data_IF_688138012797
#
_entry.id   IF_688138012797
#
_cell.length_a   1.000
_cell.length_b   1.000
_cell.length_c   1.000
_cell.angle_alpha   90.00
_cell.angle_beta   90.00
_cell.angle_gamma   90.00
#
_symmetry.space_group_name_H-M   'P 1'
#
loop_
_entity.id
_entity.type
_entity.pdbx_description
1 polymer ?
#
# COMPACT_ATOMS: atom_id res chain seq x y z
N UNK A 1 0.02 13.61 7.77
CA UNK A 1 -0.93 13.76 7.06
C UNK A 1 -0.27 13.13 5.83
N UNK A 2 -1.50 12.50 5.24
CA UNK A 2 -0.90 12.25 3.56
C UNK A 2 -2.31 13.01 2.49
N UNK A 3 -1.90 13.13 1.62
CA UNK A 3 -2.64 13.73 0.08
C UNK A 3 -3.08 12.42 -0.48
N UNK A 4 -4.33 12.33 -1.49
CA UNK A 4 -4.65 11.11 -2.86
C UNK A 4 -4.37 12.11 -3.83
N UNK A 5 -3.10 12.19 -5.04
CA UNK A 5 -3.39 12.89 -5.88
C UNK A 5 -4.01 11.80 -7.44
N UNK A 6 -4.59 12.49 -7.47
CA UNK A 6 -5.64 11.80 -8.78
C UNK A 6 -4.70 12.53 -10.13
N UNK A 7 -4.81 12.00 -11.63
CA UNK A 7 -4.47 11.78 -12.23
C UNK A 7 -5.99 13.17 -13.13
N UNK A 8 -5.55 13.68 -14.77
CA UNK A 8 -6.70 14.82 -14.73
C UNK A 8 -7.39 13.97 -15.38
N UNK A 9 -7.50 13.08 -15.75
CA UNK A 9 -8.73 11.59 -16.12
C UNK A 9 -9.33 11.08 -14.66
N UNK A 10 -9.61 11.85 -13.59
CA UNK A 10 -9.39 11.29 -12.10
C UNK A 10 -9.15 10.03 -11.77
N UNK A 11 -8.36 9.36 -12.68
CA UNK A 11 -7.63 8.12 -11.61
C UNK A 11 -6.73 8.58 -11.37
N UNK A 12 -6.67 7.43 -9.60
CA UNK A 12 -5.73 7.72 -9.14
C UNK A 12 -4.42 7.17 -9.24
N UNK A 13 -3.53 8.24 -8.74
CA UNK A 13 -1.89 8.48 -9.11
C UNK A 13 -0.80 7.78 -8.28
N UNK A 14 -1.01 8.66 -7.23
CA UNK A 14 -0.23 8.32 -6.05
C UNK A 14 -0.65 9.44 -4.70
N UNK A 15 0.19 8.58 -3.14
CA UNK A 15 -0.58 9.20 -2.36
C UNK A 15 1.40 9.77 -1.79
N UNK A 16 0.80 11.48 -1.32
CA UNK A 16 1.97 12.02 -0.92
C UNK A 16 1.89 12.88 0.36
N UNK A 17 2.91 13.64 0.55
CA UNK A 17 2.68 13.77 2.00
C UNK A 17 2.31 15.58 2.01
N UNK A 18 1.43 16.05 2.87
CA UNK A 18 1.02 16.86 2.53
C UNK A 18 1.15 18.17 2.40
N UNK A 19 2.89 18.15 2.76
CA UNK A 19 3.71 19.21 2.43
C UNK A 19 4.13 19.34 0.53
N UNK A 20 4.01 18.75 0.32
CA UNK A 20 4.15 17.88 -1.46
C UNK A 20 2.85 18.70 -2.32
N UNK A 21 1.63 18.77 -1.61
CA UNK A 21 0.55 18.62 -2.20
C UNK A 21 0.11 19.75 -2.13
N UNK A 22 0.42 20.93 -1.05
CA UNK A 22 0.92 22.21 -1.21
C UNK A 22 1.35 22.79 -2.21
N UNK A 23 2.46 22.52 -2.19
CA UNK A 23 3.71 22.90 -3.26
C UNK A 23 2.88 22.36 -4.67
N UNK A 24 2.50 21.19 -5.09
CA UNK A 24 1.82 20.77 -6.40
C UNK A 24 0.09 22.81 -6.64
N UNK A 25 -0.21 22.33 -5.34
CA UNK A 25 -1.61 22.92 -5.03
C UNK A 25 -1.01 24.81 -5.68
N UNK A 26 0.04 25.64 -5.07
CA UNK A 26 0.63 26.75 -5.10
C UNK A 26 1.12 26.89 -6.59
N UNK A 27 1.63 26.16 -6.71
CA UNK A 27 2.30 26.14 -8.55
C UNK A 27 1.85 25.76 -9.40
N UNK A 28 0.26 25.99 -8.98
CA UNK A 28 -1.04 25.62 -10.20
C UNK A 28 -1.03 24.28 -11.05
N UNK A 29 0.07 23.38 -10.67
CA UNK A 29 -0.18 21.50 -11.03
C UNK A 29 -0.94 21.19 -10.56
N UNK A 30 -1.78 21.31 -9.81
CA UNK A 30 -2.92 20.67 -9.26
C UNK A 30 -3.85 22.04 -8.47
N UNK A 31 -5.65 21.01 -8.47
CA UNK A 31 -6.24 21.98 -7.99
C UNK A 31 -6.92 21.21 -6.71
N UNK A 32 -7.40 21.67 -5.63
CA UNK A 32 -7.82 20.89 -4.45
C UNK A 32 -9.07 20.21 -4.88
N UNK A 33 -9.79 18.92 -4.75
CA UNK A 33 -11.30 18.39 -4.61
C UNK A 33 -11.60 18.46 -3.40
N UNK A 34 -11.01 18.16 -2.88
CA UNK A 34 -11.22 17.60 -0.98
C UNK A 34 -10.33 18.52 0.15
N UNK A 35 -10.95 19.04 0.52
CA UNK A 35 -10.05 19.64 1.45
C UNK A 35 -10.49 19.43 3.31
N UNK A 36 -9.64 19.10 3.96
CA UNK A 36 -10.19 18.67 5.27
C UNK A 36 -10.82 20.46 5.97
N UNK A 37 -11.51 20.15 7.29
CA UNK A 37 -12.04 21.36 7.49
C UNK A 37 -10.61 22.64 8.31
N UNK A 38 -9.77 22.26 8.76
CA UNK A 38 -8.36 22.78 9.69
C UNK A 38 -7.76 23.17 8.32
N UNK A 39 -7.48 24.65 8.09
CA UNK A 39 -6.95 24.92 6.81
C UNK A 39 -5.44 24.81 7.67
N UNK A 40 -4.46 25.20 6.50
CA UNK A 40 -3.24 25.23 6.66
C UNK A 40 -2.79 26.76 6.57
N UNK A 41 -2.28 27.51 7.99
CA UNK A 41 -2.15 28.62 8.21
C UNK A 41 -0.26 29.11 8.39
N UNK A 42 -0.72 30.47 7.55
CA UNK A 42 1.12 31.08 7.89
C UNK A 42 0.96 32.33 8.10
N UNK A 43 1.95 33.10 8.09
CA UNK A 43 2.01 34.64 8.47
C UNK A 43 0.95 35.24 7.31
N UNK A 44 1.64 34.61 6.11
CA UNK A 44 1.52 35.33 4.61
C UNK A 44 -0.08 34.65 4.21
N UNK A 45 -0.89 34.35 5.02
CA UNK A 45 -2.31 33.85 4.78
C UNK A 45 -2.62 31.94 5.08
N UNK A 46 -3.57 31.82 4.37
CA UNK A 46 -4.67 30.61 4.68
C UNK A 46 -4.13 29.77 3.56
N UNK A 47 -4.03 28.44 3.53
CA UNK A 47 -3.82 27.99 2.19
C UNK A 47 -5.14 26.44 2.93
N UNK A 48 -5.83 26.07 1.60
CA UNK A 48 -6.55 24.52 1.98
C UNK A 48 -5.79 23.81 2.31
N UNK A 49 -6.29 22.91 3.48
CA UNK A 49 -5.35 21.77 3.35
C UNK A 49 -6.06 20.75 2.90
N UNK A 50 -4.76 19.99 1.26
CA UNK A 50 -5.94 18.88 0.89
C UNK A 50 -5.53 17.92 1.07
N UNK A 51 -6.99 17.30 0.87
CA UNK A 51 -7.02 15.58 1.39
C UNK A 51 -6.59 15.15 -0.16
N UNK A 52 -7.76 15.49 -1.44
CA UNK A 52 -7.81 14.93 -2.61
C UNK A 52 -7.55 16.11 -3.50
N UNK A 53 -6.15 16.22 -4.19
CA UNK A 53 -5.93 16.89 -5.77
C UNK A 53 -6.05 16.30 -6.58
N UNK A 54 -6.39 17.18 -7.89
CA UNK A 54 -6.04 16.14 -9.15
C UNK A 54 -4.72 17.27 -9.79
N UNK A 55 -4.11 16.61 -10.89
CA UNK A 55 -3.31 17.18 -11.78
C UNK A 55 -3.88 17.89 -12.99
N UNK A 56 -3.42 19.51 -13.29
CA UNK A 56 -3.91 19.94 -14.05
C UNK A 56 -3.50 19.75 -15.32
N UNK A 57 -2.67 18.36 -15.57
CA UNK A 57 -2.16 18.14 -16.47
C UNK A 57 -1.99 16.14 -16.65
N UNK A 58 -2.62 15.59 -17.69
CA UNK A 58 -2.66 14.27 -17.85
C UNK A 58 -1.03 13.75 -17.84
N UNK A 59 -1.21 12.66 -16.84
CA UNK A 59 1.01 12.31 -16.43
C UNK A 59 0.14 10.29 -17.14
N UNK A 60 1.12 10.41 -17.87
CA UNK A 60 1.11 8.52 -18.64
C UNK A 60 2.08 8.19 -17.82
N UNK A 61 1.35 7.46 -17.14
CA UNK A 61 2.17 6.58 -15.70
C UNK A 61 2.47 5.39 -17.08
N UNK A 62 4.03 5.22 -16.84
CA UNK A 62 3.87 3.78 -17.07
C UNK A 62 3.74 2.32 -17.13
N UNK A 63 3.25 1.83 -18.09
CA UNK A 63 2.44 0.44 -17.91
C UNK A 63 3.48 -0.67 -17.85
N UNK A 64 2.97 -1.29 -16.58
CA UNK A 64 3.89 -2.70 -16.19
C UNK A 64 5.03 -2.60 -14.79
N UNK A 65 4.46 -0.94 -13.97
CA UNK A 65 5.25 -1.13 -12.82
C UNK A 65 4.32 -2.17 -11.46
N UNK A 66 5.42 -2.95 -11.70
CA UNK A 66 4.98 -4.27 -10.62
C UNK A 66 4.96 -3.68 -9.19
N UNK A 67 4.07 -4.32 -8.60
CA UNK A 67 3.29 -3.97 -7.06
C UNK A 67 4.61 -4.08 -6.26
N UNK A 68 4.98 -2.80 -5.65
CA UNK A 68 6.60 -3.14 -5.40
C UNK A 68 6.07 -4.02 -3.34
N UNK A 69 7.02 -4.93 -3.41
CA UNK A 69 6.91 -6.23 -2.09
C UNK A 69 7.39 -5.07 -1.33
N UNK A 70 6.69 -4.99 -0.06
CA UNK A 70 6.57 -4.58 1.33
C UNK A 70 6.32 -5.73 2.42
N UNK A 71 6.99 -5.41 3.64
CA UNK A 71 6.32 -6.11 4.42
C UNK A 71 4.89 -5.82 5.46
N UNK A 72 4.76 -4.79 5.00
CA UNK A 72 3.50 -3.99 5.66
C UNK A 72 2.00 -4.57 4.33
N UNK A 73 2.83 -4.09 3.24
CA UNK A 73 2.17 -4.89 1.64
C UNK A 73 1.73 -6.69 1.84
N UNK A 74 2.47 -7.38 2.02
CA UNK A 74 1.83 -8.37 2.31
C UNK A 74 1.09 -8.90 3.72
N UNK A 75 1.79 -8.01 5.14
CA UNK A 75 0.83 -8.36 5.97
C UNK A 75 -0.85 -7.80 5.17
N UNK A 76 -0.94 -6.68 4.89
CA UNK A 76 -1.98 -5.97 4.20
C UNK A 76 -3.06 -7.60 3.37
N UNK A 77 -1.82 -7.73 2.48
CA UNK A 77 -2.60 -9.04 1.57
C UNK A 77 -2.94 -9.85 2.26
N UNK A 78 -2.23 -10.38 3.65
CA UNK A 78 -2.87 -11.69 3.69
C UNK A 78 -3.98 -11.55 5.27
N UNK A 79 -4.79 -10.12 4.80
CA UNK A 79 -5.34 -9.95 6.18
C UNK A 79 -5.07 -10.05 7.55
N UNK A 80 -3.26 -10.21 7.84
CA UNK A 80 -2.71 -9.68 9.06
C UNK A 80 -2.94 -11.01 9.92
N UNK A 81 -3.11 -12.30 8.79
CA UNK A 81 -3.15 -13.50 9.32
C UNK A 81 -2.03 -14.38 9.18
N UNK A 82 -1.51 -15.31 9.68
CA UNK A 82 -0.18 -16.41 9.75
C UNK A 82 -0.85 -17.16 8.49
N UNK A 83 -0.08 -17.05 7.48
CA UNK A 83 -0.28 -18.43 6.22
C UNK A 83 -0.17 -19.54 7.18
N UNK A 84 0.61 -20.18 8.33
CA UNK A 84 0.38 -21.31 9.01
C UNK A 84 -0.85 -21.41 9.91
N UNK A 85 -0.90 -20.45 11.06
CA UNK A 85 -1.74 -21.22 11.99
C UNK A 85 -3.23 -20.03 12.23
N UNK A 86 -2.71 -19.08 11.03
CA UNK A 86 -4.62 -18.46 11.22
C UNK A 86 -4.17 -17.37 11.91
N UNK A 87 -3.83 -17.60 13.05
CA UNK A 87 -3.43 -16.43 14.15
C UNK A 87 -3.20 -14.54 13.74
N UNK A 88 -3.20 -14.16 14.66
CA UNK A 88 -2.88 -12.65 14.36
C UNK A 88 -1.22 -13.10 13.76
N UNK A 89 -0.92 -12.20 12.80
CA UNK A 89 0.53 -12.03 12.28
C UNK A 89 1.29 -10.80 12.58
N UNK A 90 2.33 -10.53 13.07
CA UNK A 90 3.07 -9.42 12.95
C UNK A 90 4.07 -9.57 12.30
N UNK A 91 4.73 -10.35 11.88
CA UNK A 91 6.08 -10.52 11.07
C UNK A 91 5.74 -11.17 9.78
N UNK A 92 6.40 -11.59 8.62
CA UNK A 92 6.66 -11.73 7.38
C UNK A 92 7.26 -13.04 7.22
N UNK A 93 7.36 -14.33 6.77
CA UNK A 93 8.14 -15.20 6.67
C UNK A 93 8.63 -15.47 4.99
N UNK A 94 9.66 -15.65 4.62
CA UNK A 94 9.88 -16.34 3.49
C UNK A 94 9.63 -17.89 3.34
N UNK A 95 8.45 -18.39 2.18
CA UNK A 95 8.50 -19.81 2.38
C UNK A 95 9.21 -20.70 1.82
N UNK A 96 9.99 -20.44 0.66
CA UNK A 96 11.93 -20.77 0.92
C UNK A 96 12.58 -19.66 1.36
N UNK A 97 13.28 -20.13 2.42
CA UNK A 97 14.36 -19.48 2.85
C UNK A 97 15.38 -18.43 2.24
N UNK A 98 15.66 -17.66 2.57
CA UNK A 98 16.51 -16.50 2.10
C UNK A 98 18.15 -17.95 2.12
N UNK A 99 18.37 -18.30 3.14
CA UNK A 99 19.46 -18.74 3.70
C UNK A 99 19.68 -20.25 2.14
N UNK A 100 18.43 -20.16 1.43
CA UNK A 100 18.22 -21.52 0.60
C UNK A 100 18.17 -20.81 -1.18
N UNK A 101 18.04 -19.34 -1.08
CA UNK A 101 17.86 -18.53 -2.10
C UNK A 101 16.85 -18.06 -2.66
N UNK A 102 15.69 -18.05 -1.24
CA UNK A 102 14.27 -17.48 -1.18
C UNK A 102 14.47 -15.65 -1.57
N UNK A 103 13.73 -15.53 -2.38
CA UNK A 103 13.81 -14.04 -3.08
C UNK A 103 12.69 -13.02 -2.10
N UNK A 104 12.81 -11.84 -2.17
CA UNK A 104 11.60 -10.75 -1.60
C UNK A 104 10.94 -10.64 -2.52
N UNK A 105 10.21 -11.73 -3.30
CA UNK A 105 8.86 -11.63 -3.87
C UNK A 105 7.53 -11.78 -3.38
N UNK A 106 5.95 -11.58 -4.11
CA UNK A 106 5.03 -11.79 -3.51
C UNK A 106 4.59 -13.23 -3.31
N UNK A 107 5.08 -14.04 -4.24
CA UNK A 107 5.13 -15.96 -4.46
C UNK A 107 5.76 -15.99 -3.25
N UNK A 108 6.75 -15.68 -2.36
CA UNK A 108 7.46 -16.45 -1.80
C UNK A 108 7.73 -15.38 -0.53
N UNK A 109 6.67 -14.78 0.24
CA UNK A 109 6.89 -13.63 1.59
C UNK A 109 5.26 -13.71 1.73
N UNK A 110 4.86 -14.58 3.11
CA UNK A 110 3.73 -14.22 3.62
C UNK A 110 3.96 -14.10 5.09
N UNK A 111 2.36 -13.76 5.50
CA UNK A 111 2.54 -12.87 6.66
C UNK A 111 2.77 -14.58 7.91
N UNK A 112 3.35 -13.86 8.70
CA UNK A 112 3.45 -15.05 10.02
C UNK A 112 3.25 -14.50 11.02
N UNK A 113 3.05 -15.10 12.26
CA UNK A 113 3.47 -14.86 13.55
C UNK A 113 4.77 -15.36 14.20
N UNK A 114 5.56 -14.46 15.29
CA UNK A 114 6.76 -15.00 15.72
C UNK A 114 6.79 -16.10 16.39
N UNK A 115 5.73 -17.15 16.71
CA UNK A 115 6.24 -18.37 16.86
C UNK A 115 6.57 -19.05 15.65
N UNK A 116 5.88 -19.09 14.74
CA UNK A 116 5.45 -19.86 13.95
C UNK A 116 6.97 -19.41 12.85
N UNK A 117 7.46 -18.39 12.88
CA UNK A 117 8.43 -17.79 12.00
C UNK A 117 9.50 -18.40 12.59
N UNK A 118 9.85 -18.04 14.02
CA UNK A 118 10.74 -18.93 14.86
C UNK A 118 11.14 -20.11 14.70
N UNK A 119 9.61 -21.12 14.33
CA UNK A 119 9.20 -22.56 14.56
C UNK A 119 9.77 -23.04 13.03
N UNK A 120 10.09 -22.07 12.43
CA UNK A 120 10.27 -22.75 10.72
C UNK A 120 11.15 -22.85 10.63
N UNK A 121 12.13 -21.38 10.84
CA UNK A 121 13.22 -20.84 10.96
C UNK A 121 14.15 -21.19 9.11
N UNK A 122 15.31 -21.71 9.01
CA UNK A 122 15.75 -21.84 7.56
C UNK A 122 15.32 -23.07 6.55
N UNK A 123 13.88 -23.86 7.43
CA UNK A 123 13.49 -25.01 7.12
C UNK A 123 11.87 -24.70 5.45
N UNK A 124 11.79 -25.14 4.89
CA UNK A 124 10.93 -24.95 4.30
C UNK A 124 9.27 -25.55 5.01
N UNK A 125 8.19 -24.81 4.58
CA UNK A 125 7.00 -25.45 5.08
C UNK A 125 7.04 -27.23 5.07
N UNK A 126 7.12 -27.67 3.78
CA UNK A 126 7.24 -28.95 3.15
C UNK A 126 8.23 -30.10 4.34
N UNK A 127 9.49 -29.66 4.57
CA UNK A 127 10.26 -30.03 5.97
C UNK A 127 9.73 -29.74 7.18
N UNK A 128 8.30 -29.40 7.22
CA UNK A 128 7.68 -29.18 8.24
C UNK A 128 6.81 -29.69 8.84
N UNK A 129 6.49 -30.97 7.69
CA UNK A 129 5.13 -31.27 7.16
C UNK A 129 3.73 -30.43 7.28
N UNK A 130 4.67 -28.76 6.91
CA UNK A 130 3.12 -27.62 6.76
C UNK A 130 2.81 -27.17 5.82
N UNK A 131 1.62 -26.97 5.54
CA UNK A 131 0.80 -26.68 4.55
C UNK A 131 0.65 -24.82 4.55
N UNK A 132 0.61 -24.18 3.29
CA UNK A 132 0.14 -23.16 3.30
C UNK A 132 -1.41 -22.42 3.09
N UNK A 133 -2.05 -22.19 4.09
CA UNK A 133 -3.32 -21.52 3.90
C UNK A 133 -3.94 -21.06 2.83
N UNK A 134 -3.21 -20.13 2.44
CA UNK A 134 -3.45 -19.64 0.87
C UNK A 134 -2.32 -19.81 -0.07
N UNK A 135 -2.34 -19.93 -0.98
CA UNK A 135 -1.36 -19.41 -2.24
C UNK A 135 -0.90 -18.18 -2.19
N UNK A 136 0.32 -17.78 -1.69
CA UNK A 136 0.87 -16.20 -2.14
C UNK A 136 0.88 -15.80 -3.24
N UNK A 137 0.28 -14.88 -4.02
CA UNK A 137 0.81 -14.15 -5.04
C UNK A 137 0.74 -12.60 -5.05
N UNK A 138 0.95 -11.79 -6.42
CA UNK A 138 1.10 -10.70 -6.29
C UNK A 138 -0.37 -9.92 -6.23
N UNK A 139 -0.60 -9.12 -5.83
CA UNK A 139 -1.86 -8.46 -5.70
C UNK A 139 -2.52 -7.75 -7.07
N UNK A 140 -3.72 -8.08 -6.84
CA UNK A 140 -4.30 -7.33 -8.11
C UNK A 140 -4.73 -5.43 -7.71
N UNK A 141 -5.19 -4.85 -8.48
CA UNK A 141 -5.80 -3.71 -9.01
C UNK A 141 -4.88 -2.79 -8.71
N UNK A 142 -5.65 -1.58 -9.14
CA UNK A 142 -4.78 0.40 -9.46
C UNK A 142 -3.99 0.74 -7.40
N UNK A 143 -5.17 0.26 -6.58
CA UNK A 143 -5.48 0.43 -5.40
C UNK A 143 -3.88 -0.25 -4.47
N UNK A 144 -2.99 -1.01 -5.49
CA UNK A 144 -1.56 -1.38 -4.81
C UNK A 144 -0.48 -1.28 -5.63
N UNK A 145 -1.03 -0.62 -6.29
CA UNK A 145 0.23 0.50 -7.41
C UNK A 145 0.43 1.68 -6.48
N UNK A 146 -0.54 2.16 -5.73
CA UNK A 146 -0.39 3.31 -4.87
C UNK A 146 0.63 3.07 -3.30
N UNK A 147 1.43 3.26 -3.22
CA UNK A 147 2.35 3.35 -2.05
C UNK A 147 1.57 4.70 -1.07
N UNK A 148 1.46 4.28 -0.30
CA UNK A 148 0.41 4.88 1.08
C UNK A 148 -1.14 4.79 1.18
N UNK A 149 -1.52 4.39 0.28
CA UNK A 149 -3.08 4.12 0.57
C UNK A 149 -3.57 3.37 1.64
N UNK A 150 -2.39 2.92 2.06
CA UNK A 150 -2.54 1.91 3.68
C UNK A 150 -2.93 2.97 4.46
N UNK A 151 -3.37 4.16 4.69
CA UNK A 151 -3.79 5.16 5.21
C UNK A 151 -4.85 5.98 4.81
N UNK A 152 -5.82 5.33 3.96
CA UNK A 152 -7.05 5.98 3.54
C UNK A 152 -7.83 6.64 4.72
N UNK A 153 -7.32 8.28 4.13
CA UNK A 153 -8.60 8.77 5.20
C UNK A 153 -9.89 8.68 4.39
N UNK A 154 -11.22 8.55 5.24
CA UNK A 154 -12.58 8.54 4.63
C UNK A 154 -12.65 9.39 3.49
N UNK A 155 -12.20 10.78 3.54
CA UNK A 155 -12.42 11.56 2.57
C UNK A 155 -11.53 11.00 0.87
N UNK A 156 -11.15 9.89 0.64
CA UNK A 156 -10.45 9.18 -0.18
C UNK A 156 -11.05 8.34 -0.87
N UNK A 157 -12.54 7.47 0.22
CA UNK A 157 -12.89 6.20 -0.73
C UNK A 157 -13.31 6.31 -1.58
N UNK A 158 -13.91 7.56 -1.88
CA UNK A 158 -14.89 7.76 -3.21
C UNK A 158 -14.42 7.96 -4.62
N UNK A 159 -12.72 8.13 -4.09
CA UNK A 159 -11.66 8.28 -5.20
C UNK A 159 -11.04 7.11 -5.50
N UNK A 160 -10.70 5.99 -4.58
CA UNK A 160 -10.15 4.80 -4.85
C UNK A 160 -11.03 3.46 -5.14
N UNK A 161 -10.40 2.99 -6.53
CA UNK A 161 -10.75 1.66 -6.70
C UNK A 161 -11.55 1.16 -5.71
N UNK A 162 -12.35 0.46 -5.88
CA UNK A 162 -12.61 -0.86 -4.79
C UNK A 162 -11.73 -1.88 -4.56
N UNK A 163 -11.20 -2.46 -3.41
CA UNK A 163 -9.91 -3.12 -3.73
C UNK A 163 -10.33 -4.54 -3.24
N UNK A 164 -10.62 -5.43 -4.06
CA UNK A 164 -10.91 -6.47 -4.31
C UNK A 164 -9.73 -7.82 -3.93
N UNK A 165 -10.61 -9.11 -3.23
CA UNK A 165 -9.48 -9.32 -2.31
C UNK A 165 -9.21 -9.43 -0.85
N UNK A 166 -10.55 -9.34 0.05
CA UNK A 166 -9.73 -9.55 1.54
C UNK A 166 -11.47 -10.77 1.33
N UNK A 167 -10.73 -12.39 0.66
CA UNK A 167 -11.23 -13.28 0.93
C UNK A 167 -10.32 -14.41 1.23
#
# INVERSE_FOLDING_TARGET
>A
MRTLVLNAGYEPLAVVPLRRAIVLVLTDKASVLVAEDLPVTSPGGEVPRPAVIVLTRYVRVPFGRAVPVSRRGVLRRDGSRCAYCARSASTVDHVLPRSRGGTDTWENLVACCLRCNGAKGDRTPEEMGWSLRHRPRTPRGAAWLLRGAEHSSPLWLDYLPEVPDAA
#
